data_IF_011698707192
#
_entry.id   IF_011698707192
#
_cell.length_a   1.000
_cell.length_b   1.000
_cell.length_c   1.000
_cell.angle_alpha   90.00
_cell.angle_beta   90.00
_cell.angle_gamma   90.00
#
_symmetry.space_group_name_H-M   'P 1'
#
loop_
_entity.id
_entity.type
_entity.pdbx_description
1 polymer ?
#
# COMPACT_ATOMS: atom_id res chain seq x y z
N UNK A 1 30.40 -0.79 7.99
CA UNK A 1 30.61 0.73 8.13
C UNK A 1 31.48 1.03 7.80
N UNK A 2 31.52 1.92 6.32
CA UNK A 2 32.92 2.77 6.49
C UNK A 2 32.73 4.09 7.47
N UNK A 3 33.45 4.57 8.10
CA UNK A 3 34.01 5.62 9.06
C UNK A 3 33.45 7.03 8.21
N UNK A 4 32.61 7.40 8.15
CA UNK A 4 32.54 9.03 7.27
C UNK A 4 33.55 9.83 7.97
N UNK A 5 34.10 10.44 6.69
CA UNK A 5 35.13 11.31 7.26
C UNK A 5 34.12 13.21 7.28
N UNK A 6 34.33 13.44 8.62
CA UNK A 6 34.15 14.44 9.12
C UNK A 6 34.55 15.56 8.44
N UNK A 7 34.62 16.69 7.98
CA UNK A 7 34.35 17.74 7.19
C UNK A 7 33.81 19.14 6.95
N UNK A 8 34.39 20.27 7.45
CA UNK A 8 33.42 21.85 7.33
C UNK A 8 33.41 22.12 5.38
N UNK A 9 32.20 22.17 5.75
CA UNK A 9 31.76 21.93 3.44
C UNK A 9 30.85 23.15 3.57
N UNK A 10 31.01 24.02 2.63
CA UNK A 10 29.78 25.01 2.14
C UNK A 10 29.05 25.01 1.51
N UNK A 11 27.92 25.71 2.50
CA UNK A 11 26.59 25.72 2.28
C UNK A 11 26.17 25.54 1.05
N UNK A 12 26.82 26.39 0.18
CA UNK A 12 26.09 26.80 -1.28
C UNK A 12 26.41 25.16 -2.00
N UNK A 13 27.65 24.24 -1.78
CA UNK A 13 27.47 23.11 -2.21
C UNK A 13 26.74 21.80 -2.44
N UNK A 14 26.15 22.08 -1.12
CA UNK A 14 25.14 21.36 -0.53
C UNK A 14 23.40 21.38 -1.44
N UNK A 15 22.97 20.13 -1.87
CA UNK A 15 22.01 20.35 -2.85
C UNK A 15 21.46 19.28 -1.60
N UNK A 16 19.83 19.76 -1.29
CA UNK A 16 18.64 19.23 -0.83
C UNK A 16 18.25 17.87 -1.57
N UNK A 17 18.16 16.51 -0.50
CA UNK A 17 17.77 15.62 -1.02
C UNK A 17 16.61 15.25 -2.14
N UNK A 18 16.57 14.58 -3.41
CA UNK A 18 15.74 14.62 -3.97
C UNK A 18 14.46 13.72 -3.78
N UNK A 19 14.75 12.67 -2.55
CA UNK A 19 13.82 11.88 -2.35
C UNK A 19 13.50 11.61 -1.24
N UNK A 20 13.35 13.37 -0.53
CA UNK A 20 12.98 13.65 0.63
C UNK A 20 11.34 13.91 0.78
N UNK A 21 10.40 13.30 1.79
CA UNK A 21 8.97 13.61 1.40
C UNK A 21 8.26 14.52 1.91
N UNK A 22 9.71 15.14 2.85
CA UNK A 22 8.95 16.36 3.66
C UNK A 22 9.39 17.46 3.39
N UNK A 23 8.04 18.37 2.97
CA UNK A 23 8.69 19.81 2.22
C UNK A 23 8.24 20.93 2.77
N UNK A 24 6.95 20.31 3.98
CA UNK A 24 7.05 21.64 5.10
C UNK A 24 7.63 21.34 6.75
N UNK A 25 8.21 22.54 7.39
CA UNK A 25 8.84 22.25 8.54
C UNK A 25 7.47 23.71 9.07
N UNK A 26 7.47 23.67 10.30
CA UNK A 26 6.99 24.64 10.97
C UNK A 26 7.97 25.62 11.55
N UNK A 27 7.67 26.66 10.99
CA UNK A 27 8.84 28.06 10.86
C UNK A 27 9.04 28.26 12.45
N UNK A 28 8.66 27.88 13.56
CA UNK A 28 8.77 28.30 15.43
C UNK A 28 10.04 27.85 15.38
N UNK A 29 9.55 25.75 15.11
CA UNK A 29 10.48 24.90 15.45
C UNK A 29 11.89 25.17 14.74
N UNK A 30 11.69 25.74 13.65
CA UNK A 30 13.09 25.83 13.00
C UNK A 30 13.62 27.28 13.41
N UNK A 31 13.07 28.05 13.56
CA UNK A 31 13.21 29.14 14.40
C UNK A 31 14.47 28.98 15.71
N UNK A 32 13.75 28.17 16.43
CA UNK A 32 13.99 27.87 18.09
C UNK A 32 15.42 27.22 17.82
N UNK A 33 15.49 25.82 16.88
CA UNK A 33 16.18 25.08 16.43
C UNK A 33 17.74 26.28 15.79
N UNK A 34 17.34 27.53 15.28
CA UNK A 34 18.74 28.05 14.68
C UNK A 34 19.26 29.23 16.02
N UNK A 35 17.80 29.59 16.89
CA UNK A 35 18.62 30.38 18.08
C UNK A 35 19.65 29.38 19.21
N UNK A 36 19.41 27.82 19.15
CA UNK A 36 19.94 26.78 19.69
C UNK A 36 21.42 26.92 19.06
N UNK A 37 21.92 26.80 17.77
CA UNK A 37 22.53 26.77 16.82
C UNK A 37 23.25 27.96 17.09
N UNK A 38 22.95 29.17 17.70
CA UNK A 38 23.13 30.28 17.41
C UNK A 38 24.26 30.34 18.42
N UNK A 39 24.06 29.98 19.93
CA UNK A 39 24.25 30.00 21.02
C UNK A 39 25.64 28.79 21.57
N UNK A 40 24.93 27.69 21.15
CA UNK A 40 25.26 25.94 21.31
C UNK A 40 26.55 26.04 20.26
N UNK A 41 26.39 26.21 19.31
CA UNK A 41 26.78 26.10 17.53
C UNK A 41 26.52 24.65 17.69
N UNK A 42 26.83 23.65 16.07
CA UNK A 42 26.23 22.98 15.52
C UNK A 42 26.55 21.79 16.64
N UNK A 43 25.59 20.80 17.48
CA UNK A 43 26.65 20.10 18.32
C UNK A 43 26.66 18.62 17.52
N UNK A 44 25.60 18.36 16.21
CA UNK A 44 25.58 16.86 15.66
C UNK A 44 25.74 17.90 14.13
N UNK A 45 26.78 16.76 13.80
CA UNK A 45 26.89 17.44 11.84
C UNK A 45 25.68 16.74 11.35
N UNK A 46 25.77 17.49 9.88
CA UNK A 46 24.71 16.77 9.49
C UNK A 46 25.38 15.69 8.65
N UNK A 47 24.82 14.86 7.57
CA UNK A 47 25.59 13.54 6.58
C UNK A 47 25.22 14.04 5.06
N UNK A 48 26.27 13.82 4.37
CA UNK A 48 26.19 14.62 2.74
C UNK A 48 26.92 13.33 2.14
N UNK A 49 26.55 13.14 1.07
CA UNK A 49 27.01 12.28 -0.40
C UNK A 49 27.96 13.02 -1.22
N UNK A 50 28.61 12.84 -1.82
CA UNK A 50 29.58 13.55 -2.56
C UNK A 50 29.28 13.22 -4.29
N UNK A 51 29.06 13.90 -4.80
CA UNK A 51 28.43 13.91 -6.36
C UNK A 51 29.72 14.73 -7.25
N UNK A 52 29.22 14.61 -8.38
CA UNK A 52 29.93 15.32 -9.17
C UNK A 52 30.58 16.94 -9.28
N UNK A 53 29.08 17.54 -8.68
CA UNK A 53 28.61 18.85 -8.55
C UNK A 53 29.23 19.31 -7.48
N UNK A 54 29.12 18.71 -5.95
CA UNK A 54 29.30 19.39 -4.59
C UNK A 54 28.81 17.97 -3.93
N UNK A 55 27.95 18.09 -3.47
CA UNK A 55 27.79 17.68 -2.48
C UNK A 55 25.49 16.91 -1.75
N UNK A 56 25.59 16.26 -2.15
CA UNK A 56 23.72 15.71 -1.61
C UNK A 56 23.65 15.50 -0.14
N UNK A 57 22.81 16.46 0.43
CA UNK A 57 22.17 16.07 2.13
C UNK A 57 21.10 14.55 2.58
N UNK A 58 21.93 13.89 2.99
CA UNK A 58 21.54 12.61 3.63
C UNK A 58 20.25 12.32 4.51
N UNK A 59 20.94 13.17 5.59
CA UNK A 59 20.19 13.55 6.22
C UNK A 59 20.95 14.87 7.71
N UNK A 60 19.73 15.06 8.45
CA UNK A 60 19.64 16.86 8.89
C UNK A 60 19.56 17.89 8.19
N UNK A 61 18.39 17.70 7.31
CA UNK A 61 17.74 18.83 7.15
C UNK A 61 16.72 20.15 7.49
N UNK A 62 16.71 19.91 8.76
CA UNK A 62 16.40 20.92 9.46
C UNK A 62 17.54 21.72 10.18
N UNK A 63 18.74 20.89 10.61
CA UNK A 63 19.92 21.35 10.72
C UNK A 63 20.34 22.31 9.62
N UNK A 64 20.24 21.76 8.54
CA UNK A 64 20.54 22.60 7.25
C UNK A 64 20.41 23.45 6.91
N UNK A 65 18.92 23.94 7.03
CA UNK A 65 18.07 25.10 6.67
C UNK A 65 18.30 25.90 7.95
N UNK A 66 18.47 25.53 9.17
CA UNK A 66 18.81 25.99 10.05
C UNK A 66 19.89 27.22 9.77
N UNK A 67 21.21 26.31 9.55
CA UNK A 67 22.45 26.76 9.52
C UNK A 67 22.40 28.47 8.14
N UNK A 68 21.32 27.72 7.04
CA UNK A 68 20.99 28.23 6.03
C UNK A 68 20.57 29.74 6.47
N UNK A 69 19.77 29.81 7.44
CA UNK A 69 18.72 30.75 7.83
C UNK A 69 19.63 31.87 8.64
N UNK A 70 21.22 31.74 9.15
CA UNK A 70 22.00 31.99 10.63
C UNK A 70 22.74 32.54 8.99
N UNK A 71 22.57 32.66 7.52
CA UNK A 71 24.01 32.49 6.59
C UNK A 71 24.87 32.64 6.97
N UNK A 72 24.92 31.23 7.86
CA UNK A 72 26.45 30.61 8.02
C UNK A 72 27.42 30.14 6.69
N UNK A 73 28.48 30.55 6.28
CA UNK A 73 29.14 30.07 5.13
C UNK A 73 29.53 28.57 5.22
N UNK A 74 29.94 27.86 6.45
CA UNK A 74 30.43 26.75 6.39
C UNK A 74 29.36 25.83 7.06
N UNK A 75 29.25 24.48 7.00
CA UNK A 75 28.62 23.42 8.39
C UNK A 75 29.47 22.41 8.12
N UNK A 76 29.46 21.59 9.32
CA UNK A 76 30.07 20.50 9.93
C UNK A 76 29.64 19.18 9.07
N UNK A 77 29.62 18.55 8.28
CA UNK A 77 29.30 17.52 7.63
C UNK A 77 29.91 16.06 7.69
N UNK A 78 29.31 15.09 8.02
CA UNK A 78 29.90 13.55 7.64
C UNK A 78 29.82 12.99 5.74
N UNK A 79 30.70 12.91 5.63
CA UNK A 79 30.67 12.63 4.01
C UNK A 79 30.42 11.09 3.95
N UNK A 80 29.59 10.41 3.39
CA UNK A 80 29.41 9.03 3.04
C UNK A 80 29.35 8.90 1.66
N UNK A 81 30.10 7.97 1.48
CA UNK A 81 30.37 7.00 0.32
C UNK A 81 29.41 6.09 0.08
N UNK A 82 28.04 6.44 -0.40
CA UNK A 82 26.85 5.92 -0.37
C UNK A 82 26.50 5.69 -2.37
N UNK A 83 26.15 4.57 -2.63
CA UNK A 83 25.23 4.63 -4.03
C UNK A 83 24.10 5.44 -4.31
N UNK A 84 23.18 5.89 -4.82
CA UNK A 84 22.15 6.41 -5.13
C UNK A 84 21.14 5.27 -4.51
N UNK A 85 21.28 3.84 -4.67
CA UNK A 85 20.15 3.04 -4.20
C UNK A 85 20.32 3.08 -2.22
N UNK A 86 21.33 2.97 -1.72
CA UNK A 86 22.02 3.60 -0.43
C UNK A 86 21.42 4.95 0.38
N UNK A 87 21.76 5.64 -1.10
CA UNK A 87 21.26 7.12 0.04
C UNK A 87 19.78 6.73 -0.30
N UNK A 88 18.47 6.31 -1.12
CA UNK A 88 17.28 6.18 -1.00
C UNK A 88 16.78 5.72 0.23
N UNK A 89 17.58 4.19 -0.19
CA UNK A 89 17.19 3.41 1.20
C UNK A 89 17.12 3.89 2.82
N UNK A 90 18.51 4.95 3.18
CA UNK A 90 18.99 5.74 4.19
C UNK A 90 17.87 6.85 4.24
N UNK A 91 17.09 6.95 3.28
CA UNK A 91 16.44 8.39 3.28
C UNK A 91 14.83 7.55 3.78
N UNK A 92 14.83 6.39 3.50
CA UNK A 92 13.30 6.06 3.66
C UNK A 92 13.40 5.11 4.97
N UNK A 93 14.94 4.98 5.57
CA UNK A 93 15.26 4.47 6.73
C UNK A 93 14.75 5.47 8.03
N UNK A 94 15.29 6.02 7.56
CA UNK A 94 15.30 7.45 8.72
C UNK A 94 13.60 8.24 8.57
N UNK A 95 13.33 8.10 7.64
CA UNK A 95 11.64 8.77 7.42
C UNK A 95 10.58 7.31 8.43
N UNK A 96 11.21 6.12 8.44
CA UNK A 96 10.50 5.11 9.08
C UNK A 96 10.59 5.12 10.52
N UNK A 97 11.93 5.96 10.87
CA UNK A 97 12.19 5.92 12.37
C UNK A 97 11.83 7.25 12.78
N UNK A 98 10.67 7.61 12.35
CA UNK A 98 10.30 9.03 12.92
C UNK A 98 8.63 8.56 13.48
N UNK A 99 8.72 8.91 14.85
CA UNK A 99 7.42 9.11 16.10
C UNK A 99 6.37 9.05 15.55
N UNK A 100 5.92 10.15 14.59
CA UNK A 100 5.01 10.59 14.40
C UNK A 100 4.37 10.65 13.01
N UNK A 101 5.07 9.21 12.49
CA UNK A 101 4.49 9.14 11.50
C UNK A 101 2.73 8.68 11.57
N UNK A 102 1.59 9.13 10.81
CA UNK A 102 0.89 8.26 9.74
C UNK A 102 0.81 7.37 9.52
N UNK A 103 -0.14 6.56 9.62
CA UNK A 103 -0.65 4.91 9.51
C UNK A 103 -0.39 4.81 7.77
N UNK A 104 -0.52 5.85 6.89
CA UNK A 104 -0.66 6.16 5.64
C UNK A 104 0.68 6.34 5.06
N UNK A 105 1.45 7.23 5.86
CA UNK A 105 3.16 7.60 5.70
C UNK A 105 4.09 6.48 5.52
N UNK A 106 3.60 5.79 6.78
CA UNK A 106 4.11 4.78 6.87
C UNK A 106 3.84 3.49 5.53
N UNK A 107 2.47 3.04 5.21
CA UNK A 107 2.88 2.37 4.59
C UNK A 107 3.10 2.63 2.83
N UNK A 108 3.23 4.06 2.87
CA UNK A 108 3.88 4.58 1.25
C UNK A 108 5.35 4.30 1.98
N UNK A 109 6.01 4.72 2.79
CA UNK A 109 7.47 4.43 3.11
C UNK A 109 7.72 2.81 2.83
N UNK A 110 6.99 1.78 3.51
CA UNK A 110 7.31 0.47 3.26
C UNK A 110 6.81 0.37 1.61
N UNK A 111 6.30 0.19 1.17
CA UNK A 111 5.80 0.30 -0.79
C UNK A 111 7.31 1.30 -1.44
N UNK A 112 7.57 1.99 -1.33
CA UNK A 112 8.72 2.80 -1.38
C UNK A 112 9.81 1.70 -1.07
N UNK A 113 9.99 1.37 -0.12
CA UNK A 113 11.57 0.75 0.34
C UNK A 113 11.40 -0.84 0.19
N UNK A 114 10.11 -1.26 -0.12
CA UNK A 114 9.94 -2.57 -1.37
C UNK A 114 10.51 -2.53 -2.95
N UNK A 115 9.88 -1.03 -3.31
CA UNK A 115 10.24 -0.91 -5.05
C UNK A 115 11.63 -0.84 -4.70
N UNK A 116 12.50 0.20 -3.97
CA UNK A 116 13.86 0.34 -3.99
C UNK A 116 14.47 -0.94 -4.37
N UNK A 117 14.49 -1.72 -3.03
CA UNK A 117 15.36 -2.68 -3.18
C UNK A 117 14.54 -3.97 -3.78
N UNK A 118 13.89 -3.99 -4.35
CA UNK A 118 13.26 -5.18 -4.90
C UNK A 118 13.14 -6.34 -3.79
N UNK A 119 12.48 -5.94 -2.59
CA UNK A 119 12.15 -6.92 -1.09
C UNK A 119 10.44 -6.77 -1.64
N UNK A 120 10.36 -8.05 -1.16
CA UNK A 120 8.99 -8.85 -0.66
C UNK A 120 8.71 -8.45 0.70
N UNK A 121 7.41 -8.65 1.50
CA UNK A 121 6.85 -7.96 2.51
C UNK A 121 7.90 -9.07 3.33
N UNK A 122 8.32 -9.92 3.25
CA UNK A 122 8.80 -10.84 4.61
C UNK A 122 9.95 -9.96 4.98
N UNK A 123 10.72 -10.15 3.31
CA UNK A 123 12.44 -9.15 3.54
C UNK A 123 12.08 -7.81 4.41
N UNK A 124 11.23 -7.39 4.05
CA UNK A 124 11.32 -5.69 4.75
C UNK A 124 10.80 -5.78 6.36
N UNK A 125 9.78 -6.87 6.64
CA UNK A 125 9.49 -7.24 7.80
C UNK A 125 10.68 -7.95 8.54
N UNK A 126 11.40 -8.04 8.33
CA UNK A 126 13.06 -8.72 8.72
C UNK A 126 13.58 -8.01 8.89
N UNK A 127 13.92 -7.27 8.26
CA UNK A 127 15.35 -5.81 8.00
C UNK A 127 14.51 -4.81 9.04
N UNK A 128 13.13 -4.68 9.41
CA UNK A 128 12.38 -3.28 10.28
C UNK A 128 11.89 -3.85 11.76
N UNK A 129 12.59 -5.18 11.87
CA UNK A 129 12.24 -5.56 12.79
C UNK A 129 10.54 -5.98 13.59
N UNK A 130 9.67 -5.87 12.29
CA UNK A 130 8.23 -5.82 12.47
C UNK A 130 7.78 -7.31 12.01
N UNK A 131 6.26 -7.76 12.07
CA UNK A 131 5.71 -8.60 11.54
C UNK A 131 5.75 -8.88 10.12
N UNK A 132 5.59 -9.70 9.17
CA UNK A 132 5.00 -9.94 7.78
C UNK A 132 3.21 -9.07 7.88
N UNK A 133 2.56 -9.70 8.74
CA UNK A 133 1.14 -9.16 9.03
C UNK A 133 1.01 -8.21 9.22
N UNK A 134 2.24 -7.19 9.80
CA UNK A 134 1.56 -6.10 10.35
C UNK A 134 1.99 -5.06 8.76
N UNK A 135 3.40 -5.41 7.96
CA UNK A 135 3.91 -4.64 7.17
C UNK A 135 1.90 -4.93 6.10
N UNK A 136 2.18 -6.00 5.57
CA UNK A 136 1.13 -6.35 4.49
C UNK A 136 0.11 -5.39 5.34
N UNK A 137 -0.38 -5.74 6.51
CA UNK A 137 -2.05 -4.92 6.98
C UNK A 137 -1.65 -3.80 6.56
N UNK A 138 -0.83 -2.67 6.69
CA UNK A 138 -0.78 -1.34 6.79
C UNK A 138 -0.24 -0.84 4.94
N UNK A 139 0.16 -1.44 4.39
CA UNK A 139 -0.01 -1.66 3.04
C UNK A 139 -1.48 -2.08 2.62
N UNK A 140 -2.18 -2.73 2.89
CA UNK A 140 -3.12 -3.08 2.48
C UNK A 140 -4.18 -1.84 2.53
N UNK A 141 -3.99 -0.97 3.68
CA UNK A 141 -4.52 0.47 3.86
C UNK A 141 -4.57 1.67 2.69
N UNK A 142 -3.45 1.25 2.01
CA UNK A 142 -3.33 2.07 0.10
C UNK A 142 -4.42 2.01 -0.23
N UNK A 143 -5.28 0.76 -0.34
CA UNK A 143 -6.56 0.56 -1.08
C UNK A 143 -7.78 1.07 -0.71
N UNK A 144 -7.56 1.68 0.28
CA UNK A 144 -9.00 2.17 0.51
C UNK A 144 -9.17 3.61 -0.47
N UNK A 145 -10.63 3.75 -0.51
CA UNK A 145 -11.08 4.81 -0.57
C UNK A 145 -11.08 6.48 0.00
N UNK A 146 -10.61 7.58 -1.38
CA UNK A 146 -9.88 8.46 -0.72
C UNK A 146 -10.74 9.48 0.86
N UNK A 147 -11.62 9.01 0.41
CA UNK A 147 -12.84 9.31 1.37
C UNK A 147 -12.80 9.18 3.19
N UNK A 148 -12.37 7.50 3.54
CA UNK A 148 -12.38 6.70 3.94
C UNK A 148 -11.31 7.06 4.58
N UNK A 149 -9.69 7.51 3.40
CA UNK A 149 -8.61 7.49 4.05
C UNK A 149 -8.48 8.53 5.08
N UNK A 150 -9.33 9.96 4.76
CA UNK A 150 -9.73 11.33 4.98
C UNK A 150 -10.12 10.75 6.45
N UNK A 151 -11.07 10.03 6.64
CA UNK A 151 -11.65 9.68 8.17
C UNK A 151 -11.17 9.11 8.88
N UNK A 152 -9.84 8.35 8.64
CA UNK A 152 -9.01 7.83 9.17
C UNK A 152 -8.01 9.13 9.62
N UNK A 153 -7.66 9.78 9.04
CA UNK A 153 -6.97 11.07 9.41
C UNK A 153 -7.44 11.50 10.50
N UNK A 154 -8.40 12.45 10.11
CA UNK A 154 -9.14 13.14 10.97
C UNK A 154 -9.52 12.57 12.28
N UNK A 155 -9.14 11.41 12.70
CA UNK A 155 -9.49 10.61 13.70
C UNK A 155 -10.80 9.67 13.93
N UNK A 156 -11.73 9.68 12.72
CA UNK A 156 -13.23 9.60 13.36
C UNK A 156 -13.29 8.09 13.11
N UNK A 157 -12.42 7.34 12.11
CA UNK A 157 -12.41 5.91 12.43
C UNK A 157 -10.90 5.45 12.87
N UNK A 158 -10.57 4.21 12.82
CA UNK A 158 -9.13 3.89 13.36
C UNK A 158 -8.75 2.93 12.07
N UNK A 159 -7.08 2.68 12.32
CA UNK A 159 -6.60 1.99 10.61
C UNK A 159 -7.24 -0.06 11.19
N UNK A 160 -7.95 0.29 12.22
CA UNK A 160 -8.32 -1.15 12.17
C UNK A 160 -9.62 -1.22 11.58
N UNK A 161 -10.55 -0.42 11.65
CA UNK A 161 -11.59 -0.22 10.78
C UNK A 161 -11.26 -0.01 9.24
N UNK A 162 -10.03 0.90 8.86
CA UNK A 162 -9.96 0.42 7.48
C UNK A 162 -9.23 -0.59 6.94
N UNK A 163 -9.17 -1.43 7.81
CA UNK A 163 -8.56 -3.04 7.71
C UNK A 163 -9.56 -4.04 7.21
N UNK A 164 -10.68 -3.48 8.15
CA UNK A 164 -12.37 -4.54 8.18
C UNK A 164 -12.85 -4.06 7.03
N UNK A 165 -12.67 -2.66 6.68
CA UNK A 165 -13.38 -2.37 5.21
C UNK A 165 -12.79 -2.95 4.07
N UNK A 166 -11.75 -3.03 4.12
CA UNK A 166 -11.24 -3.36 2.66
C UNK A 166 -11.42 -5.12 2.42
N UNK A 167 -12.50 -5.85 3.15
CA UNK A 167 -12.85 -7.04 3.13
C UNK A 167 -13.93 -7.07 2.60
N UNK A 168 -14.33 -5.68 2.23
CA UNK A 168 -16.00 -5.74 1.33
C UNK A 168 -15.71 -5.75 -0.03
N UNK A 169 -14.24 -5.24 -0.61
CA UNK A 169 -13.53 -5.15 -1.80
C UNK A 169 -14.50 -3.67 -2.99
N UNK A 170 -15.70 -3.72 -3.01
CA UNK A 170 -16.28 -3.03 -3.42
C UNK A 170 -16.10 -1.38 -2.84
N UNK A 171 -15.43 -0.29 -3.45
CA UNK A 171 -15.12 0.94 -3.26
C UNK A 171 -16.29 1.83 -2.43
N UNK A 172 -17.45 1.08 -3.24
CA UNK A 172 -18.75 2.63 -3.05
C UNK A 172 -19.28 1.63 -1.58
N UNK A 173 -19.76 0.55 -1.87
CA UNK A 173 -19.67 -0.62 -0.57
C UNK A 173 -19.15 -0.11 0.42
N UNK A 174 -17.83 0.01 0.57
CA UNK A 174 -16.59 0.38 1.70
C UNK A 174 -17.05 1.91 1.96
N UNK A 175 -17.04 2.64 1.43
CA UNK A 175 -17.74 4.07 1.57
C UNK A 175 -18.78 4.44 2.68
N UNK A 176 -19.66 3.70 1.95
CA UNK A 176 -21.28 3.42 2.78
C UNK A 176 -20.85 3.12 4.08
N UNK A 177 -20.17 1.70 4.25
CA UNK A 177 -20.50 0.97 5.56
C UNK A 177 -19.41 2.12 6.69
N UNK A 178 -18.34 2.81 6.01
CA UNK A 178 -17.53 3.75 6.50
C UNK A 178 -18.70 4.34 7.66
N UNK A 179 -19.14 5.47 6.53
CA UNK A 179 -20.22 6.17 7.37
C UNK A 179 -21.23 6.16 8.17
N UNK A 180 -21.08 4.98 7.91
CA UNK A 180 -22.79 4.28 8.79
C UNK A 180 -21.60 4.22 10.20
N UNK A 181 -20.66 3.74 10.12
CA UNK A 181 -19.93 3.09 11.29
C UNK A 181 -19.26 4.61 12.22
N UNK A 182 -18.81 5.33 11.36
CA UNK A 182 -18.65 6.50 11.67
C UNK A 182 -19.62 7.28 12.48
N UNK A 183 -21.05 7.05 11.62
CA UNK A 183 -22.18 8.36 12.18
C UNK A 183 -23.11 7.33 13.39
N UNK A 184 -22.93 6.30 13.68
CA UNK A 184 -23.62 5.14 14.77
C UNK A 184 -22.16 4.88 15.81
N UNK A 185 -21.11 5.54 15.24
CA UNK A 185 -19.77 5.14 16.57
C UNK A 185 -19.86 3.91 16.64
N UNK A 186 -19.38 2.84 15.19
CA UNK A 186 -19.24 1.53 15.92
C UNK A 186 -17.68 1.27 16.31
N UNK A 187 -17.29 0.63 16.88
CA UNK A 187 -15.98 -0.23 17.51
C UNK A 187 -16.06 -1.12 16.12
N UNK A 188 -14.88 -1.76 16.39
CA UNK A 188 -13.98 -2.60 15.03
C UNK A 188 -14.93 -3.94 15.27
N UNK A 189 -15.28 -4.12 16.48
CA UNK A 189 -15.86 -5.63 16.86
C UNK A 189 -17.59 -5.75 16.47
N UNK A 190 -17.69 -4.00 16.25
CA UNK A 190 -19.32 -4.22 16.07
C UNK A 190 -19.65 -4.61 13.71
N UNK A 191 -18.14 -3.49 13.38
CA UNK A 191 -18.53 -3.35 12.03
C UNK A 191 -17.53 -4.74 11.29
N UNK A 192 -16.90 -5.68 12.13
CA UNK A 192 -16.52 -7.26 11.58
C UNK A 192 -17.58 -8.32 12.03
N UNK A 193 -18.42 -8.13 12.62
CA UNK A 193 -19.75 -8.99 13.09
C UNK A 193 -20.94 -7.89 11.82
N UNK A 194 -20.88 -6.83 11.37
CA UNK A 194 -21.62 -6.31 10.34
C UNK A 194 -20.87 -6.83 8.71
N UNK A 195 -19.99 -6.66 8.93
CA UNK A 195 -19.05 -7.30 7.53
C UNK A 195 -19.43 -8.75 7.41
N UNK A 196 -19.39 -9.27 8.15
CA UNK A 196 -19.48 -11.13 8.46
C UNK A 196 -21.11 -11.35 7.97
N UNK A 197 -21.77 -10.60 8.47
CA UNK A 197 -23.55 -11.08 8.32
C UNK A 197 -23.74 -10.56 6.96
N UNK A 198 -22.94 -8.87 6.06
CA UNK A 198 -23.23 -8.47 4.33
C UNK A 198 -22.45 -9.70 3.91
N UNK A 199 -21.47 -9.85 3.99
CA UNK A 199 -20.65 -11.50 3.27
C UNK A 199 -21.21 -12.38 3.08
N UNK A 200 -22.11 -12.83 4.45
CA UNK A 200 -23.01 -13.79 4.46
C UNK A 200 -24.46 -13.75 3.26
N UNK A 201 -24.95 -12.66 3.61
CA UNK A 201 -26.29 -12.61 3.16
C UNK A 201 -26.10 -12.19 1.76
N UNK A 202 -24.75 -11.73 0.99
CA UNK A 202 -24.44 -11.85 -0.04
C UNK A 202 -24.38 -12.66 -0.93
N UNK A 203 -23.73 -13.79 -0.10
CA UNK A 203 -23.13 -15.10 -0.82
C UNK A 203 -24.36 -16.13 -0.48
N UNK A 204 -25.29 -15.48 0.12
CA UNK A 204 -26.42 -16.32 -0.34
C UNK A 204 -27.66 -15.52 -1.23
N UNK A 205 -27.70 -14.44 -1.35
CA UNK A 205 -28.29 -14.09 -2.61
C UNK A 205 -27.71 -14.38 -4.06
N UNK A 206 -26.49 -14.57 -3.98
CA UNK A 206 -25.51 -15.33 -4.92
C UNK A 206 -25.83 -16.36 -5.34
N UNK A 207 -26.00 -17.34 -4.54
CA UNK A 207 -26.68 -18.65 -4.67
C UNK A 207 -28.01 -19.11 -4.79
N UNK A 208 -28.98 -17.39 -3.95
CA UNK A 208 -30.37 -17.94 -4.56
C UNK A 208 -30.69 -17.47 -5.98
N UNK A 209 -29.90 -16.17 -6.34
CA UNK A 209 -30.33 -15.80 -8.07
C UNK A 209 -29.35 -17.22 -8.85
N UNK A 210 -28.58 -17.93 -8.34
CA UNK A 210 -28.08 -18.74 -9.20
C UNK A 210 -29.07 -20.22 -9.41
N UNK A 211 -30.12 -20.18 -8.32
CA UNK A 211 -31.11 -21.31 -8.00
C UNK A 211 -32.34 -21.03 -8.91
N UNK A 212 -31.99 -19.83 -9.60
CA UNK A 212 -33.50 -19.48 -10.38
C UNK A 212 -32.80 -19.02 -11.78
N UNK A 213 -32.54 -20.28 -12.50
CA UNK A 213 -32.19 -20.24 -13.92
C UNK A 213 -33.12 -20.06 -14.79
N UNK A 214 -33.48 -19.06 -15.25
CA UNK A 214 -34.70 -19.34 -16.75
C UNK A 214 -35.41 -20.55 -17.17
N UNK A 215 -36.19 -21.19 -17.08
CA UNK A 215 -36.79 -22.48 -17.58
C UNK A 215 -36.37 -22.72 -18.66
N UNK A 216 -35.81 -21.87 -19.67
CA UNK A 216 -35.45 -22.21 -20.70
C UNK A 216 -33.68 -22.64 -20.54
N UNK A 217 -33.08 -21.99 -19.66
CA UNK A 217 -31.77 -22.76 -19.48
C UNK A 217 -31.20 -23.30 -19.26
N UNK A 218 -32.59 -23.93 -17.91
CA UNK A 218 -32.92 -25.62 -17.64
C UNK A 218 -32.85 -26.37 -18.17
N UNK A 219 -34.07 -26.22 -19.26
CA UNK A 219 -33.95 -27.30 -20.71
C UNK A 219 -33.35 -27.25 -21.43
N UNK A 220 -32.06 -26.03 -21.58
CA UNK A 220 -31.42 -26.51 -22.78
C UNK A 220 -29.95 -27.36 -21.90
N UNK A 221 -30.00 -27.05 -20.95
CA UNK A 221 -29.34 -27.68 -19.75
C UNK A 221 -29.34 -29.24 -20.07
N UNK A 222 -30.37 -29.81 -19.38
CA UNK A 222 -30.46 -30.68 -19.98
C UNK A 222 -30.63 -31.87 -21.04
N UNK A 223 -31.05 -31.13 -21.44
CA UNK A 223 -30.60 -31.49 -23.80
C UNK A 223 -29.19 -31.87 -23.64
N UNK A 224 -28.31 -30.34 -23.33
CA UNK A 224 -27.23 -30.80 -23.61
C UNK A 224 -26.66 -31.72 -22.92
N UNK A 225 -27.06 -32.06 -21.76
CA UNK A 225 -26.60 -33.09 -21.13
C UNK A 225 -26.72 -34.48 -21.54
N UNK A 226 -28.34 -34.79 -22.25
CA UNK A 226 -28.77 -35.83 -22.17
C UNK A 226 -27.59 -35.94 -24.11
N UNK A 227 -27.44 -34.79 -24.64
CA UNK A 227 -26.62 -35.09 -26.13
C UNK A 227 -25.30 -35.45 -25.63
N UNK A 228 -24.57 -34.11 -24.82
CA UNK A 228 -23.31 -34.85 -24.90
C UNK A 228 -22.98 -36.04 -23.66
N UNK A 229 -23.83 -36.78 -23.08
CA UNK A 229 -23.79 -37.52 -21.79
C UNK A 229 -22.69 -37.37 -20.75
N UNK A 230 -22.87 -35.94 -20.44
CA UNK A 230 -21.74 -35.69 -19.32
C UNK A 230 -22.82 -33.99 -18.62
N UNK A 231 -22.36 -33.82 -17.60
CA UNK A 231 -22.39 -32.71 -17.04
C UNK A 231 -22.18 -31.29 -17.48
N UNK A 232 -23.33 -30.65 -18.05
CA UNK A 232 -23.25 -29.32 -18.65
C UNK A 232 -23.62 -28.15 -18.03
N UNK A 233 -23.30 -26.77 -17.34
CA UNK A 233 -23.40 -25.83 -16.60
C UNK A 233 -23.91 -24.78 -17.95
N UNK A 234 -24.74 -23.86 -17.94
CA UNK A 234 -24.91 -22.39 -18.55
C UNK A 234 -24.72 -21.84 -17.12
N UNK A 235 -23.91 -21.17 -17.81
CA UNK A 235 -23.62 -19.42 -16.52
C UNK A 235 -23.64 -18.29 -16.64
N UNK A 236 -24.12 -17.34 -16.67
CA UNK A 236 -24.35 -16.49 -17.07
C UNK A 236 -23.46 -15.10 -15.95
N UNK A 237 -22.51 -14.22 -16.50
CA UNK A 237 -21.74 -13.52 -15.51
C UNK A 237 -21.19 -12.19 -16.26
N UNK A 238 -21.99 -11.02 -15.66
CA UNK A 238 -22.06 -9.76 -16.31
C UNK A 238 -22.40 -9.23 -18.14
N UNK A 239 -23.47 -10.09 -17.93
CA UNK A 239 -23.97 -9.83 -20.09
C UNK A 239 -23.24 -10.92 -20.75
N UNK A 240 -22.54 -11.65 -20.39
CA UNK A 240 -21.45 -12.87 -20.98
C UNK A 240 -22.23 -13.96 -20.80
N UNK A 241 -22.61 -15.11 -21.43
CA UNK A 241 -23.27 -16.22 -21.34
C UNK A 241 -21.58 -17.43 -21.59
N UNK A 242 -21.40 -18.27 -20.63
CA UNK A 242 -20.29 -19.55 -20.75
C UNK A 242 -21.35 -20.84 -20.66
N UNK A 243 -20.72 -21.79 -21.50
CA UNK A 243 -21.24 -23.38 -21.35
C UNK A 243 -19.87 -23.81 -20.80
N UNK A 244 -19.98 -24.56 -19.80
CA UNK A 244 -19.34 -25.41 -19.14
C UNK A 244 -19.54 -26.82 -18.99
N UNK A 245 -18.46 -27.82 -19.69
CA UNK A 245 -18.77 -28.70 -19.93
C UNK A 245 -17.86 -29.70 -19.52
N UNK A 246 -18.10 -30.46 -18.65
CA UNK A 246 -17.05 -31.46 -17.61
C UNK A 246 -16.95 -32.81 -18.23
N UNK A 247 -15.32 -32.87 -18.34
CA UNK A 247 -15.03 -34.67 -18.69
C UNK A 247 -13.82 -35.31 -18.10
N UNK A 248 -13.71 -36.09 -17.93
CA UNK A 248 -13.03 -36.93 -16.94
C UNK A 248 -11.73 -37.69 -17.63
N UNK A 249 -11.87 -37.56 -18.98
CA UNK A 249 -10.43 -38.35 -19.57
C UNK A 249 -10.56 -37.53 -21.08
N UNK A 250 -9.20 -38.04 -22.33
CA UNK A 250 -9.29 -37.34 -23.28
C UNK A 250 -10.06 -38.29 -24.29
N UNK A 251 -10.51 -39.26 -24.04
CA UNK A 251 -11.46 -39.97 -24.60
C UNK A 251 -12.73 -39.12 -24.91
N UNK A 252 -13.20 -38.39 -23.72
CA UNK A 252 -14.54 -38.34 -23.04
C UNK A 252 -14.42 -36.42 -24.00
N UNK A 253 -13.42 -36.12 -23.72
CA UNK A 253 -12.35 -34.53 -24.05
C UNK A 253 -12.80 -35.12 -25.74
N UNK A 254 -11.78 -35.75 -26.91
CA UNK A 254 -12.28 -35.92 -28.01
C UNK A 254 -13.78 -36.17 -28.79
N UNK A 255 -14.49 -37.11 -27.77
CA UNK A 255 -15.69 -37.32 -28.36
C UNK A 255 -16.66 -36.13 -28.23
N UNK A 256 -16.73 -35.26 -27.26
CA UNK A 256 -17.12 -34.05 -27.25
C UNK A 256 -17.02 -32.91 -28.23
N UNK A 257 -15.96 -32.83 -28.13
CA UNK A 257 -15.16 -32.13 -29.34
C UNK A 257 -15.52 -31.62 -30.98
N UNK A 258 -16.00 -33.59 -31.57
CA UNK A 258 -16.10 -33.98 -32.30
C UNK A 258 -17.15 -33.77 -32.49
N UNK A 259 -18.13 -34.26 -31.66
CA UNK A 259 -20.00 -33.89 -31.64
C UNK A 259 -20.19 -32.63 -31.93
N UNK A 260 -19.50 -31.57 -31.34
CA UNK A 260 -19.44 -30.01 -31.43
C UNK A 260 -19.42 -29.88 -33.05
N UNK A 261 -18.30 -29.96 -33.40
CA UNK A 261 -17.37 -29.35 -34.67
C UNK A 261 -18.32 -30.53 -35.76
N UNK A 262 -18.88 -31.39 -35.57
CA UNK A 262 -19.33 -32.12 -36.68
C UNK A 262 -20.93 -31.93 -36.90
N UNK A 263 -21.62 -31.12 -35.82
CA UNK A 263 -22.81 -30.46 -36.12
C UNK A 263 -23.95 -31.77 -35.40
N UNK A 264 -23.70 -32.42 -34.34
CA UNK A 264 -24.57 -33.58 -33.96
C UNK A 264 -24.60 -35.28 -35.26
N UNK A 265 -24.24 -34.97 -35.83
CA UNK A 265 -24.07 -36.59 -36.79
C UNK A 265 -23.74 -37.80 -36.12
#
# INVERSE_FOLDING_TARGET
MEKGQLKEIKISDIKPNPYQPRLTFKESSLRELAQSIERNGLLQPISVRKTVTGYTLIAGERRFRAMQSLKREYIPAVILNLTDEEMMTHSILENLQREDLDTFEEAISYKKYMEALNLNQEQVAKNLGKSRSYIANTIRLLNLPNRVVKMIKDNELTSAHGRTLLSLKDPITIEQVAERSRDEKWNVRKLERYVQRFKTERGLKKTQNDLKKPRIVEQTEQKLKETLGTKVEIKRVNNRGYIEIDFTNQKEFERIVNYILNGGE
#
